data_IF_912782783353
#
_entry.id   IF_912782783353
#
_cell.length_a   1.000
_cell.length_b   1.000
_cell.length_c   1.000
_cell.angle_alpha   90.00
_cell.angle_beta   90.00
_cell.angle_gamma   90.00
#
_symmetry.space_group_name_H-M   'P 1'
#
loop_
_entity.id
_entity.type
_entity.pdbx_description
1 polymer ?
#
# COMPACT_ATOMS: atom_id res chain seq x y z
N UNK A 1 -1.37 -18.29 26.99
CA UNK A 1 -0.01 -18.22 26.69
C UNK A 1 0.08 -19.50 25.82
N UNK A 2 0.72 -19.02 24.54
CA UNK A 2 0.28 -20.28 23.17
C UNK A 2 1.15 -21.30 23.16
N UNK A 3 0.92 -22.38 23.51
CA UNK A 3 1.86 -23.84 23.60
C UNK A 3 3.34 -23.27 23.02
N UNK A 4 3.52 -22.56 22.32
CA UNK A 4 5.11 -22.52 21.60
C UNK A 4 5.46 -21.79 22.81
N UNK A 5 4.93 -20.47 23.49
CA UNK A 5 5.75 -20.03 24.58
C UNK A 5 6.18 -21.10 26.03
N UNK A 6 5.31 -21.82 26.22
CA UNK A 6 5.68 -22.65 27.41
C UNK A 6 6.81 -23.70 27.12
N UNK A 7 6.92 -24.36 25.63
CA UNK A 7 8.01 -24.88 25.15
C UNK A 7 9.32 -24.48 25.14
N UNK A 8 9.20 -23.03 25.03
CA UNK A 8 10.71 -22.17 24.79
C UNK A 8 10.80 -21.78 26.16
N UNK A 9 9.57 -21.46 27.32
CA UNK A 9 9.80 -21.46 29.01
C UNK A 9 11.23 -22.59 29.25
N UNK A 10 10.51 -24.14 29.24
CA UNK A 10 10.88 -25.30 29.28
C UNK A 10 12.20 -25.46 29.24
N UNK A 11 12.63 -25.26 27.56
CA UNK A 11 13.86 -25.18 26.95
C UNK A 11 15.08 -24.31 27.72
N UNK A 12 14.58 -23.10 28.11
CA UNK A 12 15.53 -22.10 28.27
C UNK A 12 16.13 -22.54 29.76
N UNK A 13 14.77 -23.17 30.47
CA UNK A 13 15.16 -23.55 32.29
C UNK A 13 16.42 -24.56 32.21
N UNK A 14 16.29 -25.49 30.94
CA UNK A 14 16.86 -26.84 30.82
C UNK A 14 18.37 -26.61 30.92
N UNK A 15 18.41 -25.28 29.79
CA UNK A 15 19.86 -25.06 28.98
C UNK A 15 20.27 -24.05 30.20
N UNK A 16 19.81 -22.88 30.97
CA UNK A 16 20.32 -22.70 32.07
C UNK A 16 20.86 -23.23 33.23
N UNK A 17 20.12 -24.36 33.48
CA UNK A 17 20.20 -25.63 34.73
C UNK A 17 21.43 -26.60 34.26
N UNK A 18 21.66 -26.47 32.80
CA UNK A 18 22.99 -27.69 32.27
C UNK A 18 23.73 -26.80 32.41
N UNK A 19 23.91 -25.52 31.92
CA UNK A 19 25.26 -24.50 32.17
C UNK A 19 25.47 -24.34 33.81
N UNK A 20 24.53 -23.89 34.31
CA UNK A 20 24.90 -23.77 35.49
C UNK A 20 25.54 -25.26 36.24
N UNK A 21 25.46 -25.97 35.82
CA UNK A 21 26.21 -27.44 36.90
C UNK A 21 27.34 -28.26 35.76
N UNK A 22 27.10 -28.16 34.79
CA UNK A 22 28.18 -28.75 33.86
C UNK A 22 29.39 -28.00 33.41
N UNK A 23 29.24 -26.57 33.32
CA UNK A 23 29.90 -25.10 32.51
C UNK A 23 29.78 -24.15 32.76
N UNK A 24 29.96 -23.63 34.46
CA UNK A 24 29.81 -22.62 35.21
C UNK A 24 30.80 -20.82 34.37
N UNK A 25 31.57 -21.65 34.38
CA UNK A 25 32.53 -20.50 33.34
C UNK A 25 31.72 -20.12 32.20
N UNK A 26 30.95 -20.36 31.23
CA UNK A 26 30.19 -20.02 30.38
C UNK A 26 28.79 -19.71 30.92
N UNK A 27 28.45 -19.91 32.34
CA UNK A 27 27.03 -19.24 32.49
C UNK A 27 26.46 -17.70 32.32
N UNK A 28 27.32 -17.04 32.67
CA UNK A 28 27.22 -15.51 32.62
C UNK A 28 26.25 -15.03 30.89
N UNK A 29 27.23 -15.72 30.19
CA UNK A 29 27.35 -15.71 28.64
C UNK A 29 25.66 -16.37 28.18
N UNK A 30 25.89 -17.24 28.48
CA UNK A 30 23.93 -18.10 28.11
C UNK A 30 23.11 -17.45 28.78
N UNK A 31 23.34 -16.73 30.24
CA UNK A 31 22.42 -15.69 30.47
C UNK A 31 21.91 -14.51 30.18
N UNK A 32 23.15 -13.66 29.67
CA UNK A 32 22.87 -12.54 28.49
C UNK A 32 22.13 -13.25 27.46
N UNK A 33 22.55 -14.23 26.40
CA UNK A 33 22.06 -14.64 25.51
C UNK A 33 20.52 -14.86 25.32
N UNK A 34 20.14 -15.83 26.38
CA UNK A 34 19.26 -16.33 26.86
C UNK A 34 18.00 -14.85 26.99
N UNK A 35 18.42 -14.36 27.61
CA UNK A 35 17.80 -13.20 28.16
C UNK A 35 17.60 -11.99 27.19
N UNK A 36 18.71 -11.54 26.47
CA UNK A 36 18.36 -10.81 24.85
C UNK A 36 17.36 -11.30 23.53
N UNK A 37 18.08 -13.38 23.91
CA UNK A 37 16.16 -13.51 23.04
C UNK A 37 14.70 -13.61 23.84
N UNK A 38 14.67 -13.67 25.00
CA UNK A 38 13.81 -13.85 25.57
C UNK A 38 13.24 -11.70 25.88
N UNK A 39 14.22 -11.18 25.31
CA UNK A 39 13.69 -9.59 25.40
C UNK A 39 13.34 -9.57 24.20
N UNK A 40 14.10 -9.84 23.02
CA UNK A 40 13.66 -9.43 21.38
C UNK A 40 12.33 -9.86 21.49
N UNK A 41 11.71 -11.36 21.96
CA UNK A 41 10.53 -11.79 21.76
C UNK A 41 9.72 -11.17 22.54
N UNK A 42 9.91 -11.15 24.01
CA UNK A 42 8.83 -10.26 24.46
C UNK A 42 8.27 -8.83 24.34
N UNK A 43 9.33 -8.47 23.57
CA UNK A 43 9.35 -6.85 23.45
C UNK A 43 9.26 -6.43 21.61
N UNK A 44 10.41 -7.11 21.19
CA UNK A 44 10.67 -6.44 19.66
C UNK A 44 9.55 -7.56 18.86
N UNK A 45 9.30 -8.64 19.07
CA UNK A 45 8.63 -9.54 18.14
C UNK A 45 7.07 -9.14 18.37
N UNK A 46 6.30 -8.92 19.97
CA UNK A 46 5.22 -8.80 20.43
C UNK A 46 4.88 -6.97 19.69
N UNK A 47 5.19 -6.01 19.27
CA UNK A 47 5.20 -5.30 18.45
C UNK A 47 5.32 -5.17 17.30
N UNK A 48 5.63 -6.58 16.66
CA UNK A 48 5.39 -6.40 15.13
C UNK A 48 4.19 -6.70 14.39
N UNK A 49 3.50 -5.56 14.15
CA UNK A 49 2.03 -5.61 13.42
C UNK A 49 2.06 -7.02 12.70
N UNK A 50 0.93 -7.31 13.14
CA UNK A 50 0.84 -8.73 12.13
C UNK A 50 0.31 -8.58 10.61
N UNK A 51 1.20 -9.26 9.75
CA UNK A 51 0.45 -8.73 8.01
C UNK A 51 -0.62 -9.89 7.81
N UNK A 52 -1.61 -9.42 7.41
CA UNK A 52 -2.65 -10.21 6.81
C UNK A 52 -2.37 -10.91 5.78
N UNK A 53 -2.12 -10.21 4.68
CA UNK A 53 -1.90 -10.54 3.48
C UNK A 53 -1.38 -11.88 2.72
N UNK A 54 -1.52 -12.68 1.73
CA UNK A 54 -1.10 -14.66 2.04
C UNK A 54 -1.31 -14.53 0.54
N UNK A 55 0.18 -14.58 -0.02
CA UNK A 55 0.22 -14.40 -1.40
C UNK A 55 0.04 -15.77 -2.20
N UNK A 56 -0.09 -16.54 -1.56
CA UNK A 56 -0.49 -18.23 -1.98
C UNK A 56 -2.38 -18.56 -1.96
N UNK A 57 -2.75 -18.10 -0.72
CA UNK A 57 -3.82 -18.51 -0.28
C UNK A 57 -5.51 -16.87 -0.68
N UNK A 58 -6.24 -18.02 -0.98
CA UNK A 58 -6.87 -16.57 -1.03
C UNK A 58 -7.96 -16.57 0.44
N UNK A 59 -8.22 -15.58 1.10
CA UNK A 59 -8.49 -15.05 2.44
C UNK A 59 -9.79 -13.88 2.29
N UNK A 60 -11.04 -14.14 2.71
CA UNK A 60 -12.20 -13.31 2.64
C UNK A 60 -11.77 -12.45 3.24
N UNK A 61 -12.84 -10.74 3.03
CA UNK A 61 -12.48 -9.64 3.48
C UNK A 61 -14.02 -9.25 3.02
N UNK A 62 -14.66 -8.88 4.46
CA UNK A 62 -15.87 -8.10 4.45
C UNK A 62 -16.28 -6.40 4.41
N UNK A 63 -16.97 -6.41 3.54
CA UNK A 63 -17.28 -5.23 3.33
C UNK A 63 -17.92 -4.29 4.48
N UNK A 64 -17.27 -3.52 5.47
CA UNK A 64 -17.96 -2.64 6.50
C UNK A 64 -18.14 -1.29 6.39
N UNK A 65 -17.86 -0.56 4.88
CA UNK A 65 -17.89 0.66 4.76
C UNK A 65 -18.23 1.31 3.31
N UNK A 66 -18.74 1.79 2.83
CA UNK A 66 -18.91 2.36 1.70
C UNK A 66 -19.19 3.55 1.34
N UNK A 67 -18.35 4.55 1.08
CA UNK A 67 -18.52 5.66 0.80
C UNK A 67 -18.65 6.29 -0.93
N UNK A 68 -19.72 6.91 -1.23
CA UNK A 68 -19.67 7.24 -2.49
C UNK A 68 -18.84 8.46 -2.60
N UNK A 69 -17.79 8.60 -3.47
CA UNK A 69 -17.05 9.89 -4.10
C UNK A 69 -17.82 10.70 -5.26
N UNK A 70 -17.95 9.68 -6.20
CA UNK A 70 -18.44 10.14 -7.51
C UNK A 70 -19.86 9.63 -7.64
N UNK A 71 -20.51 10.14 -9.45
CA UNK A 71 -21.30 8.98 -10.10
C UNK A 71 -20.58 7.95 -10.16
N UNK A 72 -19.71 7.48 -10.50
CA UNK A 72 -19.37 5.80 -10.57
C UNK A 72 -17.77 5.78 -9.43
N UNK A 73 -17.78 6.33 -9.00
CA UNK A 73 -16.36 5.76 -8.18
C UNK A 73 -17.14 5.84 -6.52
N UNK A 74 -16.45 4.77 -5.66
CA UNK A 74 -16.73 4.65 -4.64
C UNK A 74 -15.45 4.23 -3.73
N UNK A 75 -15.12 4.30 -2.71
CA UNK A 75 -14.48 3.60 -1.51
C UNK A 75 -14.97 2.77 -1.18
N UNK A 76 -14.51 1.28 -0.70
CA UNK A 76 -15.21 0.72 -0.24
C UNK A 76 -13.99 0.19 0.97
N UNK A 77 -14.33 -0.13 2.39
CA UNK A 77 -13.99 -0.37 3.22
C UNK A 77 -14.12 -2.08 3.63
N UNK A 78 -12.88 -2.74 3.66
CA UNK A 78 -12.42 -3.64 4.30
C UNK A 78 -12.40 -3.94 5.34
N UNK A 79 -12.98 -5.12 6.63
CA UNK A 79 -12.45 -5.28 7.62
C UNK A 79 -11.30 -6.58 7.45
N UNK A 80 -10.18 -5.91 8.47
CA UNK A 80 -9.32 -7.01 8.70
C UNK A 80 -9.42 -7.85 9.96
N UNK A 81 -9.01 -9.27 9.71
CA UNK A 81 -9.22 -10.46 11.18
C UNK A 81 -9.12 -8.99 12.38
N UNK A 82 -8.06 -8.68 12.92
CA UNK A 82 -8.38 -7.59 13.94
C UNK A 82 -8.02 -6.12 13.84
N UNK A 83 -8.41 -5.71 14.86
CA UNK A 83 -8.51 -4.04 14.63
C UNK A 83 -7.12 -3.53 14.53
N UNK A 84 -5.99 -4.25 15.21
CA UNK A 84 -4.67 -3.77 15.45
C UNK A 84 -3.69 -4.13 14.21
N UNK A 85 -4.21 -5.06 13.36
CA UNK A 85 -3.77 -5.93 11.87
C UNK A 85 -3.50 -4.78 11.16
N UNK A 86 -2.80 -4.86 10.40
CA UNK A 86 -2.26 -4.07 9.02
C UNK A 86 -2.71 -5.32 7.91
N UNK A 87 -2.91 -4.63 6.77
CA UNK A 87 -3.18 -4.99 5.35
C UNK A 87 -1.37 -5.74 5.16
N UNK A 88 -0.19 -5.28 5.16
CA UNK A 88 0.93 -5.23 4.91
C UNK A 88 1.15 -5.33 3.54
N UNK A 89 0.70 -4.64 2.76
CA UNK A 89 1.28 -4.40 1.42
C UNK A 89 2.38 -3.74 0.45
N UNK A 90 3.47 -4.64 0.53
CA UNK A 90 4.55 -3.61 -0.07
C UNK A 90 4.38 -2.56 -0.81
N UNK A 91 5.17 -1.31 -0.74
CA UNK A 91 4.99 0.07 -1.40
C UNK A 91 5.31 -0.99 -3.16
N UNK A 92 4.21 -0.44 -3.58
CA UNK A 92 4.42 -0.94 -5.35
C UNK A 92 3.89 -1.95 -5.87
N UNK A 93 3.25 -2.66 -4.80
CA UNK A 93 2.78 -4.14 -4.88
C UNK A 93 1.15 -3.87 -4.98
N UNK A 94 0.60 -4.82 -5.55
CA UNK A 94 -0.61 -4.69 -5.61
C UNK A 94 -1.83 -6.15 -4.93
N UNK A 95 -3.18 -6.40 -4.52
CA UNK A 95 -3.49 -7.57 -4.42
C UNK A 95 -4.81 -7.97 -5.89
N UNK A 96 -4.84 -8.92 -5.97
CA UNK A 96 -5.51 -10.05 -6.38
C UNK A 96 -7.31 -9.96 -5.99
N UNK A 97 -8.05 -9.18 -6.12
CA UNK A 97 -9.40 -9.79 -6.30
C UNK A 97 -10.29 -10.78 -7.29
N UNK A 98 -11.00 -11.59 -6.86
CA UNK A 98 -11.61 -12.52 -7.39
C UNK A 98 -13.19 -12.86 -7.40
N UNK A 99 -14.00 -12.78 -8.38
CA UNK A 99 -15.43 -12.94 -7.94
C UNK A 99 -15.81 -14.55 -8.95
N UNK A 100 -16.63 -15.48 -8.73
CA UNK A 100 -17.44 -15.74 -9.72
C UNK A 100 -18.27 -15.27 -10.42
N UNK A 101 -18.44 -14.95 -11.71
CA UNK A 101 -19.47 -14.26 -12.65
C UNK A 101 -19.73 -15.42 -13.75
N UNK A 102 -21.02 -15.40 -13.81
CA UNK A 102 -21.22 -15.86 -14.76
C UNK A 102 -20.63 -17.70 -14.77
N UNK A 103 -20.53 -18.36 -13.57
CA UNK A 103 -19.62 -19.55 -13.58
C UNK A 103 -18.23 -19.51 -13.82
N UNK A 104 -17.92 -18.39 -14.04
CA UNK A 104 -16.30 -17.85 -14.33
C UNK A 104 -16.15 -17.33 -12.91
N UNK A 105 -14.61 -17.62 -12.45
CA UNK A 105 -13.55 -17.44 -11.80
C UNK A 105 -12.80 -16.37 -12.65
N UNK A 106 -13.09 -14.62 -12.45
CA UNK A 106 -12.87 -13.86 -12.89
C UNK A 106 -11.78 -13.12 -11.90
N UNK A 107 -10.47 -12.89 -12.27
CA UNK A 107 -9.63 -11.96 -11.35
C UNK A 107 -8.88 -10.63 -12.00
N UNK A 108 -8.78 -9.99 -10.62
CA UNK A 108 -8.63 -8.75 -11.64
C UNK A 108 -7.52 -7.86 -10.00
N UNK A 109 -6.63 -7.16 -10.66
CA UNK A 109 -5.53 -6.54 -9.61
C UNK A 109 -6.09 -4.80 -8.80
N UNK A 110 -6.50 -5.16 -7.86
CA UNK A 110 -6.30 -3.62 -7.33
C UNK A 110 -5.14 -3.07 -6.39
N UNK A 111 -5.28 -1.83 -6.18
CA UNK A 111 -4.19 -1.29 -5.41
C UNK A 111 -4.98 -0.35 -4.21
N UNK A 112 -4.74 -1.31 -2.79
CA UNK A 112 -5.07 -0.51 -2.21
C UNK A 112 -4.97 0.89 -1.61
N UNK A 113 -5.66 2.16 -1.55
CA UNK A 113 -5.46 3.17 -0.69
C UNK A 113 -4.99 3.63 0.43
N UNK A 114 -5.15 2.45 1.25
CA UNK A 114 -4.71 2.41 2.49
C UNK A 114 -3.53 2.18 2.80
N UNK A 115 -2.89 2.42 3.88
CA UNK A 115 -1.51 2.66 4.43
C UNK A 115 -0.97 1.71 5.39
N UNK A 116 0.24 1.14 5.72
CA UNK A 116 -0.12 0.51 7.25
C UNK A 116 0.30 1.51 8.55
N UNK A 117 -0.28 2.27 8.00
CA UNK A 117 -0.94 3.39 9.42
C UNK A 117 -2.04 3.20 9.80
N UNK A 118 -2.84 2.55 8.43
CA UNK A 118 -4.63 2.38 8.96
C UNK A 118 -4.73 0.83 9.66
N UNK A 119 -4.92 1.33 10.53
CA UNK A 119 -5.51 -0.26 11.33
C UNK A 119 -6.91 -1.04 10.98
N UNK A 120 -6.78 -2.44 11.20
CA UNK A 120 -7.90 -2.98 11.11
C UNK A 120 -8.57 -2.59 10.10
N UNK A 121 -7.76 -2.21 8.90
CA UNK A 121 -9.11 -2.44 7.68
C UNK A 121 -8.30 -1.75 6.46
N UNK A 122 -8.64 -2.21 5.06
CA UNK A 122 -8.27 -1.55 4.21
C UNK A 122 -8.95 -0.80 3.18
N UNK A 123 -8.50 0.26 2.15
CA UNK A 123 -9.53 0.51 1.64
C UNK A 123 -9.50 0.62 -0.12
N UNK A 124 -10.01 0.35 -0.49
CA UNK A 124 -10.50 0.07 -2.06
C UNK A 124 -10.70 1.56 -2.98
N UNK A 125 -10.61 2.04 -4.20
CA UNK A 125 -11.17 2.94 -4.63
C UNK A 125 -11.27 2.23 -5.93
N UNK A 126 -12.58 1.85 -6.17
CA UNK A 126 -12.99 1.58 -7.41
C UNK A 126 -14.23 2.35 -8.11
N UNK A 127 -13.90 2.41 -9.37
CA UNK A 127 -14.31 3.13 -10.79
C UNK A 127 -15.21 1.73 -11.19
N UNK A 128 -16.88 2.22 -11.07
CA UNK A 128 -17.76 1.36 -11.29
C UNK A 128 -18.08 1.13 -12.71
N UNK A 129 -18.05 0.28 -13.57
CA UNK A 129 -18.25 -0.23 -15.21
C UNK A 129 -19.63 -0.75 -15.04
N UNK A 130 -20.57 -0.48 -15.98
CA UNK A 130 -21.66 -0.87 -16.21
C UNK A 130 -21.46 -2.15 -16.59
N UNK A 131 -20.59 -2.45 -17.43
CA UNK A 131 -20.09 -3.27 -18.20
C UNK A 131 -18.64 -4.07 -18.16
N UNK A 132 -18.32 -3.72 -16.53
CA UNK A 132 -17.30 -4.00 -15.97
C UNK A 132 -17.98 -5.95 -15.43
N UNK A 133 -16.44 -6.12 -15.12
CA UNK A 133 -16.56 -8.03 -14.59
C UNK A 133 -16.67 -7.24 -12.85
N UNK A 134 -15.18 -7.26 -12.46
CA UNK A 134 -15.19 -7.21 -11.04
C UNK A 134 -15.59 -5.81 -10.46
N UNK A 135 -14.85 -4.99 -11.43
CA UNK A 135 -15.40 -3.50 -11.10
C UNK A 135 -17.25 -3.64 -10.99
N UNK A 136 -18.35 -4.02 -11.42
CA UNK A 136 -19.37 -4.26 -10.96
C UNK A 136 -19.79 -5.01 -10.30
N UNK A 137 -19.02 -6.01 -9.54
CA UNK A 137 -19.70 -6.65 -8.66
C UNK A 137 -18.89 -5.85 -7.52
N UNK A 138 -17.86 -5.58 -7.21
CA UNK A 138 -17.61 -4.42 -6.18
C UNK A 138 -18.15 -3.47 -5.88
N UNK A 139 -18.93 -2.97 -7.28
CA UNK A 139 -20.00 -2.05 -7.27
C UNK A 139 -21.03 -2.15 -6.58
N UNK A 140 -21.88 -3.56 -6.83
CA UNK A 140 -22.98 -4.05 -6.01
C UNK A 140 -22.96 -4.37 -4.78
N UNK A 141 -21.72 -4.39 -4.35
CA UNK A 141 -21.77 -4.71 -2.85
C UNK A 141 -22.33 -4.14 -1.51
N UNK A 142 -23.13 -5.19 -0.95
CA UNK A 142 -23.94 -4.50 0.09
C UNK A 142 -22.47 -4.68 1.45
N UNK A 143 -22.87 -3.54 2.34
CA UNK A 143 -22.36 -3.93 3.40
C UNK A 143 -22.66 -5.19 4.56
N UNK A 144 -21.45 -6.08 4.75
CA UNK A 144 -21.79 -7.18 5.13
C UNK A 144 -21.30 -8.17 4.40
N UNK A 145 -21.21 -8.09 3.12
CA UNK A 145 -20.74 -9.00 1.88
C UNK A 145 -19.22 -9.10 2.35
N UNK A 146 -18.63 -10.17 1.78
CA UNK A 146 -17.22 -10.45 1.38
C UNK A 146 -16.91 -10.54 0.32
N UNK A 147 -15.52 -10.31 -0.41
CA UNK A 147 -14.23 -10.35 -1.20
C UNK A 147 -13.32 -11.19 -1.31
N UNK A 148 -13.44 -12.17 -2.42
CA UNK A 148 -11.69 -12.90 -2.14
C UNK A 148 -10.79 -12.03 -2.57
N UNK A 149 -9.70 -12.38 -1.59
CA UNK A 149 -8.30 -11.52 -1.99
C UNK A 149 -7.38 -12.68 -2.03
N UNK A 150 -6.16 -12.23 -2.77
CA UNK A 150 -5.11 -12.96 -2.49
C UNK A 150 -3.66 -11.99 -2.95
N UNK A 151 -2.44 -12.09 -2.19
CA UNK A 151 -1.31 -11.10 -2.37
C UNK A 151 -0.35 -11.08 -0.87
N UNK A 152 0.62 -10.43 -1.17
CA UNK A 152 1.01 -9.48 -2.08
C UNK A 152 1.15 -9.87 -3.71
N UNK A 153 1.32 -9.15 -4.93
CA UNK A 153 1.44 -9.61 -6.41
C UNK A 153 2.22 -8.35 -6.98
N UNK A 154 3.30 -8.43 -7.57
CA UNK A 154 3.96 -7.53 -8.21
C UNK A 154 5.46 -7.58 -8.12
N UNK A 155 5.76 -7.47 -9.38
CA UNK A 155 7.32 -7.62 -8.94
C UNK A 155 8.21 -6.39 -8.69
N UNK A 156 7.54 -4.77 -8.50
CA UNK A 156 7.73 -3.47 -8.15
C UNK A 156 8.07 -3.58 -6.79
N UNK A 157 9.88 -3.52 -6.72
CA UNK A 157 9.99 -3.05 -4.92
C UNK A 157 10.52 -1.72 -4.39
N UNK A 158 9.41 -1.21 -4.05
CA UNK A 158 10.22 0.47 -3.73
C UNK A 158 11.31 0.37 -2.42
N UNK A 159 12.42 1.03 -2.52
CA UNK A 159 13.08 1.56 -1.38
C UNK A 159 13.50 2.87 -1.72
N UNK A 160 13.71 3.40 -0.37
CA UNK A 160 14.34 5.05 -0.20
C UNK A 160 15.36 5.27 -1.09
N UNK A 161 15.18 6.57 -1.84
CA UNK A 161 15.88 6.92 -3.30
C UNK A 161 16.72 5.31 -4.30
N UNK A 162 15.87 5.17 -4.61
CA UNK A 162 15.71 4.26 -5.64
C UNK A 162 15.78 4.83 -6.98
N UNK A 163 15.90 5.82 -7.38
CA UNK A 163 15.74 6.59 -8.30
C UNK A 163 16.21 7.89 -8.28
N UNK A 164 16.44 8.62 -8.75
CA UNK A 164 16.56 10.29 -8.47
C UNK A 164 15.24 11.11 -8.95
N UNK A 165 14.36 10.29 -9.94
CA UNK A 165 13.19 11.69 -10.21
C UNK A 165 11.78 10.21 -10.27
N UNK A 166 10.98 10.37 -10.55
CA UNK A 166 10.00 9.39 -10.88
C UNK A 166 9.11 10.13 -11.55
N UNK A 167 9.16 9.59 -13.27
CA UNK A 167 8.07 10.14 -14.12
C UNK A 167 6.53 9.04 -14.17
N UNK A 168 5.34 9.84 -13.52
CA UNK A 168 4.17 8.79 -13.24
C UNK A 168 3.50 9.37 -14.03
N UNK A 169 2.72 8.80 -15.32
CA UNK A 169 1.22 9.12 -15.92
C UNK A 169 0.09 8.23 -15.09
N UNK A 170 -1.11 8.89 -14.88
CA UNK A 170 -1.87 8.24 -14.31
C UNK A 170 -3.27 9.14 -15.35
N UNK A 171 -4.57 7.71 -14.83
CA UNK A 171 -5.80 8.51 -15.24
C UNK A 171 -7.04 7.48 -14.37
N UNK A 172 -8.15 8.43 -13.73
CA UNK A 172 -8.58 7.36 -13.51
C UNK A 172 -8.19 6.74 -12.43
N UNK A 173 -8.67 5.56 -11.69
CA UNK A 173 -8.31 5.08 -10.72
C UNK A 173 -6.67 4.55 -10.90
N UNK A 174 -6.70 4.68 -11.73
CA UNK A 174 -4.86 4.56 -12.27
C UNK A 174 -3.73 5.27 -10.81
N UNK A 175 -4.67 6.29 -10.57
CA UNK A 175 -3.97 6.79 -9.67
C UNK A 175 -3.24 5.79 -8.20
N UNK A 176 -4.36 4.94 -8.30
CA UNK A 176 -3.90 4.20 -6.75
C UNK A 176 -2.70 3.60 -6.79
N UNK A 177 -1.90 2.66 -7.29
CA UNK A 177 -0.48 2.79 -7.27
C UNK A 177 1.09 3.64 -7.37
N UNK A 178 0.36 4.65 -8.21
CA UNK A 178 1.10 5.90 -7.67
C UNK A 178 1.23 6.81 -6.39
N UNK A 179 -0.02 7.04 -5.84
CA UNK A 179 -0.25 7.38 -4.70
C UNK A 179 0.65 6.55 -3.50
N UNK A 180 1.02 5.19 -3.63
CA UNK A 180 1.56 4.62 -2.61
C UNK A 180 2.64 5.23 -2.72
N UNK A 181 3.27 5.07 -3.95
CA UNK A 181 4.55 5.52 -4.18
C UNK A 181 4.87 7.18 -3.99
N UNK A 182 3.89 7.83 -3.78
CA UNK A 182 3.82 9.23 -3.58
C UNK A 182 4.24 8.81 -2.00
N UNK A 183 3.18 8.70 -1.37
CA UNK A 183 2.97 8.96 0.00
C UNK A 183 4.50 8.57 0.83
N UNK A 184 5.08 7.40 0.57
CA UNK A 184 6.13 6.22 0.81
C UNK A 184 7.21 7.27 0.47
N UNK A 185 7.34 8.22 -0.48
CA UNK A 185 8.56 9.08 -0.65
C UNK A 185 8.23 10.25 0.36
N UNK A 186 6.88 11.23 0.47
CA UNK A 186 6.66 12.01 0.86
C UNK A 186 6.61 11.87 2.81
N UNK A 187 6.82 11.25 2.71
CA UNK A 187 6.53 10.54 4.50
C UNK A 187 7.79 10.67 4.96
N UNK A 188 9.00 10.16 4.28
CA UNK A 188 10.13 9.62 4.53
C UNK A 188 10.82 10.94 4.33
N UNK A 189 11.53 11.73 5.56
CA UNK A 189 11.87 12.95 5.39
C UNK A 189 13.77 12.72 4.52
N UNK A 190 14.17 11.62 4.95
CA UNK A 190 15.52 11.28 4.37
C UNK A 190 15.20 11.00 2.41
N UNK A 191 14.36 10.90 1.86
CA UNK A 191 14.06 10.65 0.22
C UNK A 191 13.91 11.92 -0.57
N UNK A 192 14.62 12.00 -1.06
CA UNK A 192 15.28 13.14 -1.92
C UNK A 192 14.59 13.01 -3.15
N UNK A 193 13.89 11.44 -3.57
CA UNK A 193 13.44 11.22 -4.73
C UNK A 193 12.95 12.63 -5.35
N UNK A 194 12.81 13.30 -6.65
CA UNK A 194 11.71 14.00 -7.01
C UNK A 194 10.44 13.25 -7.96
N UNK A 195 9.37 13.67 -7.79
CA UNK A 195 8.04 13.01 -8.78
C UNK A 195 7.73 13.95 -9.43
N UNK A 196 7.43 13.66 -10.35
CA UNK A 196 6.53 14.35 -11.74
C UNK A 196 5.22 13.77 -11.93
N UNK A 197 4.02 13.81 -11.44
CA UNK A 197 3.03 13.12 -11.86
C UNK A 197 2.10 14.20 -12.78
N UNK A 198 1.82 13.53 -14.38
CA UNK A 198 0.63 13.85 -14.94
C UNK A 198 -0.46 12.64 -14.63
N UNK A 199 -1.61 13.44 -14.20
CA UNK A 199 -2.80 12.64 -14.38
C UNK A 199 -4.02 13.46 -15.16
N UNK A 200 -4.57 12.56 -15.69
CA UNK A 200 -5.20 12.55 -16.64
C UNK A 200 -7.01 12.34 -16.43
N UNK A 201 -7.98 12.83 -16.42
CA UNK A 201 -9.09 12.70 -16.35
C UNK A 201 -10.36 13.06 -17.27
N UNK A 202 -11.01 12.94 -17.36
CA UNK A 202 -12.31 13.44 -18.51
C UNK A 202 -12.77 14.91 -18.27
N UNK A 203 -13.28 14.83 -16.60
CA UNK A 203 -13.78 16.05 -16.51
C UNK A 203 -12.76 16.33 -15.06
N UNK A 204 -13.10 17.66 -14.43
CA UNK A 204 -12.70 18.20 -13.18
C UNK A 204 -12.81 17.01 -12.03
N UNK A 205 -14.18 17.12 -12.01
CA UNK A 205 -15.10 15.87 -11.40
C UNK A 205 -14.88 14.35 -10.94
N UNK A 206 -13.91 14.10 -12.15
CA UNK A 206 -13.43 12.89 -11.97
C UNK A 206 -12.26 12.88 -11.39
N UNK A 207 -11.31 13.87 -11.24
CA UNK A 207 -9.97 13.81 -10.44
C UNK A 207 -10.06 13.74 -9.43
N UNK A 208 -9.50 11.99 -8.89
CA UNK A 208 -9.60 11.40 -7.32
C UNK A 208 -8.54 12.00 -6.93
N UNK A 209 -8.97 12.47 -5.65
CA UNK A 209 -7.78 12.47 -4.75
C UNK A 209 -7.28 13.79 -4.66
N UNK A 210 -7.87 14.89 -5.71
CA UNK A 210 -7.62 16.17 -6.43
C UNK A 210 -6.65 16.67 -4.86
N UNK A 211 -7.57 17.13 -3.57
CA UNK A 211 -7.17 17.84 -2.89
C UNK A 211 -6.04 17.32 -2.10
N UNK A 212 -6.13 16.22 -1.58
CA UNK A 212 -4.72 15.44 -1.34
C UNK A 212 -3.51 15.94 -1.90
N UNK A 213 -3.40 15.35 -3.30
CA UNK A 213 -2.54 15.63 -4.28
C UNK A 213 -1.97 17.01 -4.23
N UNK A 214 -2.95 18.11 -3.98
CA UNK A 214 -2.90 19.51 -4.09
C UNK A 214 -1.92 19.88 -2.81
N UNK A 215 -2.75 19.23 -1.78
CA UNK A 215 -1.79 19.57 -0.27
C UNK A 215 -0.29 18.70 -0.14
N UNK A 216 -0.12 17.82 -0.71
CA UNK A 216 1.07 16.99 -0.88
C UNK A 216 2.16 18.06 -1.64
N UNK A 217 1.46 18.14 -3.13
CA UNK A 217 2.25 19.12 -3.67
C UNK A 217 2.99 20.71 -3.36
N UNK A 218 2.28 21.18 -2.42
CA UNK A 218 2.06 22.44 -1.74
C UNK A 218 2.74 22.33 -0.29
N UNK A 219 3.26 20.78 0.08
CA UNK A 219 4.06 20.90 1.52
C UNK A 219 5.34 20.06 0.90
N UNK A 220 5.59 19.36 -0.18
CA UNK A 220 6.46 18.42 -0.45
C UNK A 220 7.41 19.21 -2.44
N UNK A 221 8.17 19.88 -1.91
CA UNK A 221 9.32 20.57 -2.80
C UNK A 221 9.43 19.54 -4.08
N UNK A 222 9.49 18.34 -3.45
CA UNK A 222 10.06 17.41 -4.19
C UNK A 222 8.97 16.50 -4.87
N UNK A 223 7.46 16.84 -4.99
CA UNK A 223 5.81 16.19 -5.61
C UNK A 223 5.68 17.40 -6.35
N UNK A 224 5.76 16.95 -7.90
CA UNK A 224 4.54 17.90 -8.62
C UNK A 224 4.02 17.08 -9.68
N UNK A 225 2.63 17.66 -9.55
CA UNK A 225 1.36 17.37 -9.84
C UNK A 225 1.27 18.32 -11.51
N UNK A 226 0.32 17.54 -12.03
CA UNK A 226 0.21 18.22 -13.23
C UNK A 226 -1.33 17.11 -14.26
N UNK A 227 -2.47 18.28 -14.12
CA UNK A 227 -3.84 17.68 -13.99
C UNK A 227 -3.79 18.05 -15.36
N UNK A 228 -4.17 17.10 -16.56
CA UNK A 228 -5.01 17.18 -17.47
C UNK A 228 -6.77 16.71 -17.89
N UNK A 229 -7.12 17.26 -18.31
CA UNK A 229 -8.49 17.22 -19.26
C UNK A 229 -8.89 16.86 -20.41
N UNK A 230 -9.63 16.01 -20.75
CA UNK A 230 -9.73 15.65 -21.85
C UNK A 230 -9.29 16.58 -23.12
N UNK A 231 -8.97 16.27 -24.55
CA UNK A 231 -9.04 17.50 -26.04
C UNK A 231 -6.99 18.13 -25.15
N UNK A 232 -6.54 17.63 -24.47
CA UNK A 232 -5.28 18.15 -24.61
C UNK A 232 -4.22 17.57 -23.51
N UNK A 233 -4.66 15.71 -23.61
CA UNK A 233 -3.29 15.01 -23.50
C UNK A 233 -1.70 15.47 -24.13
N UNK A 234 -1.59 15.48 -25.39
CA UNK A 234 -0.62 15.50 -26.14
C UNK A 234 0.60 16.65 -26.22
N UNK A 235 -0.16 17.68 -25.58
CA UNK A 235 0.63 18.95 -25.19
C UNK A 235 0.81 19.06 -23.95
N UNK A 236 0.73 18.42 -23.09
CA UNK A 236 1.37 17.97 -21.94
C UNK A 236 1.95 17.34 -21.22
N UNK A 237 2.00 16.08 -22.37
CA UNK A 237 3.17 15.16 -22.37
C UNK A 237 4.48 15.72 -22.81
N UNK A 238 4.05 16.89 -23.98
CA UNK A 238 5.12 17.78 -25.05
C UNK A 238 5.87 18.44 -23.96
N UNK A 239 5.50 19.36 -23.14
CA UNK A 239 5.90 20.36 -21.89
C UNK A 239 6.61 19.73 -20.83
N UNK A 240 5.86 18.32 -20.33
CA UNK A 240 6.50 17.67 -19.04
C UNK A 240 7.79 17.41 -19.77
N UNK A 241 7.57 16.22 -20.75
CA UNK A 241 8.93 15.45 -21.16
C UNK A 241 9.76 16.74 -21.63
N UNK A 242 9.67 17.44 -22.41
CA UNK A 242 10.79 18.39 -22.97
C UNK A 242 11.31 19.07 -21.69
N UNK A 243 10.79 19.87 -20.83
CA UNK A 243 11.14 19.82 -19.83
C UNK A 243 11.94 19.13 -18.70
N UNK A 244 12.00 18.00 -19.00
CA UNK A 244 13.11 17.56 -17.87
C UNK A 244 13.74 16.24 -19.23
N UNK A 245 13.50 16.16 -20.27
CA UNK A 245 14.11 15.60 -21.71
C UNK A 245 15.43 16.26 -22.19
N UNK A 246 14.43 17.58 -22.35
CA UNK A 246 15.77 18.27 -23.39
C UNK A 246 16.25 19.83 -22.74
N UNK A 247 17.62 19.99 -22.66
CA UNK A 247 18.22 21.21 -22.61
C UNK A 247 17.38 22.30 -22.78
N UNK A 248 17.55 23.65 -22.14
CA UNK A 248 16.66 24.10 -22.29
C UNK A 248 16.77 25.38 -23.56
N UNK A 249 15.63 24.94 -24.47
CA UNK A 249 15.26 25.96 -25.26
C UNK A 249 14.28 27.01 -24.95
N UNK A 250 14.77 28.10 -24.71
CA UNK A 250 13.23 29.31 -24.39
C UNK A 250 12.11 29.06 -25.22
N UNK A 251 11.37 29.15 -25.11
CA UNK A 251 10.51 30.62 -25.45
C UNK A 251 8.98 30.36 -24.99
N UNK A 252 8.06 31.01 -24.27
CA UNK A 252 6.74 31.22 -24.28
C UNK A 252 5.95 29.81 -23.98
N UNK A 253 5.09 29.79 -22.84
CA UNK A 253 3.66 30.12 -23.24
C UNK A 253 3.13 30.17 -21.85
N UNK A 254 2.13 31.19 -21.69
CA UNK A 254 1.04 31.66 -20.96
C UNK A 254 0.52 30.56 -20.17
N UNK A 255 0.26 30.97 -18.72
CA UNK A 255 -0.16 30.06 -17.46
C UNK A 255 -1.54 30.63 -17.77
N UNK A 256 -2.31 30.05 -17.58
CA UNK A 256 -4.06 29.96 -17.60
C UNK A 256 -4.55 28.78 -16.35
#
# INVERSE_FOLDING_TARGET
MSTITTITVAVSVIILGGFYYFLPDFFPIIVAVVGGSWFKHLYLDKNKKKTVLNPEKWQNFTLVEKTKVSHNVAIYRFRLPNPDDVLGLPIGQHISVQAEIKGKNIIRSYTPTSSDDDLGHFDLVVKTYPNGSISKFIGELVVGQEISVKGPKGQFKYRPGLVRAFGMIAGGTGITPMLQIIRAITKNPNDKTTINLIFANQTEDDILLKKELDELSANHKNFNVYYSLDRVFTIIIFYVVLRHVTRPISRHLSKY
#
